data_IF_080830720885
#
_entry.id   IF_080830720885
#
_cell.length_a   1.000
_cell.length_b   1.000
_cell.length_c   1.000
_cell.angle_alpha   90.00
_cell.angle_beta   90.00
_cell.angle_gamma   90.00
#
_symmetry.space_group_name_H-M   'P 1'
#
loop_
_entity.id
_entity.type
_entity.pdbx_description
1 polymer ?
#
# COMPACT_ATOMS: atom_id res chain seq x y z
N UNK A 1 56.52 -59.65 -28.88
CA UNK A 1 55.28 -60.91 -28.62
C UNK A 1 53.82 -59.51 -28.88
N UNK A 2 53.49 -59.74 -30.18
CA UNK A 2 52.43 -58.98 -30.82
C UNK A 2 51.27 -59.88 -30.13
N UNK A 3 50.24 -59.13 -29.42
CA UNK A 3 48.49 -59.15 -29.00
C UNK A 3 48.43 -59.04 -29.64
N UNK A 4 47.30 -60.22 -30.75
CA UNK A 4 46.29 -59.90 -31.96
C UNK A 4 45.16 -59.23 -31.46
N UNK A 5 44.64 -57.98 -31.43
CA UNK A 5 43.45 -57.55 -31.30
C UNK A 5 41.99 -58.23 -32.32
N UNK A 6 41.55 -58.97 -31.86
CA UNK A 6 40.80 -60.14 -32.78
C UNK A 6 38.99 -58.92 -32.52
N UNK A 7 39.04 -58.19 -34.02
CA UNK A 7 37.94 -57.41 -34.30
C UNK A 7 36.55 -57.77 -34.18
N UNK A 8 36.31 -56.76 -33.15
CA UNK A 8 34.91 -57.50 -32.76
C UNK A 8 33.59 -57.29 -33.85
N UNK A 9 33.09 -58.85 -33.78
CA UNK A 9 31.94 -59.09 -34.83
C UNK A 9 30.67 -58.30 -34.75
N UNK A 10 30.45 -57.83 -35.85
CA UNK A 10 29.26 -57.40 -35.68
C UNK A 10 27.95 -57.93 -35.66
N UNK A 11 27.94 -59.33 -35.42
CA UNK A 11 27.09 -60.34 -34.41
C UNK A 11 26.45 -59.93 -33.23
N UNK A 12 27.52 -59.25 -32.48
CA UNK A 12 27.05 -58.19 -30.66
C UNK A 12 26.47 -57.57 -30.63
N UNK A 13 26.82 -56.69 -31.84
CA UNK A 13 25.97 -55.22 -31.63
C UNK A 13 24.36 -55.10 -31.55
N UNK A 14 23.66 -56.35 -31.70
CA UNK A 14 22.20 -56.24 -32.21
C UNK A 14 21.66 -57.51 -31.22
N UNK A 15 22.47 -57.94 -30.21
CA UNK A 15 21.47 -58.78 -28.83
C UNK A 15 21.31 -57.24 -27.70
N UNK A 16 19.83 -57.41 -27.79
CA UNK A 16 19.34 -56.43 -26.86
C UNK A 16 19.64 -56.58 -25.21
N UNK A 17 20.80 -55.61 -25.09
CA UNK A 17 21.04 -55.12 -23.85
C UNK A 17 19.93 -54.75 -23.31
N UNK A 18 18.96 -55.66 -22.67
CA UNK A 18 17.85 -55.00 -21.35
C UNK A 18 18.44 -53.97 -20.85
N UNK A 19 17.88 -52.68 -20.87
CA UNK A 19 18.40 -51.68 -20.17
C UNK A 19 17.41 -51.65 -18.83
N UNK A 20 16.85 -52.31 -18.59
CA UNK A 20 16.55 -52.48 -17.08
C UNK A 20 17.51 -52.64 -15.91
N UNK A 21 17.80 -51.62 -15.44
CA UNK A 21 19.01 -51.70 -14.00
C UNK A 21 18.76 -53.60 -13.26
N UNK A 22 19.40 -53.84 -13.73
CA UNK A 22 19.62 -55.68 -13.02
C UNK A 22 19.58 -54.96 -11.27
N UNK A 23 18.88 -55.24 -10.23
CA UNK A 23 18.91 -54.86 -9.03
C UNK A 23 19.58 -55.90 -7.93
N UNK A 24 20.33 -57.05 -8.72
CA UNK A 24 21.06 -58.22 -7.81
C UNK A 24 22.57 -58.26 -8.39
N UNK A 25 22.89 -57.42 -8.18
CA UNK A 25 24.93 -57.40 -7.99
C UNK A 25 24.84 -57.39 -6.98
N UNK A 26 25.20 -58.75 -6.32
CA UNK A 26 25.74 -59.19 -4.84
C UNK A 26 26.49 -58.01 -4.16
N UNK A 27 26.16 -57.35 -3.41
CA UNK A 27 27.19 -56.62 -2.03
C UNK A 27 27.43 -57.72 -1.70
N UNK A 28 29.08 -57.47 -2.03
CA UNK A 28 30.05 -58.19 -0.71
C UNK A 28 30.48 -57.10 -0.07
N UNK A 29 29.61 -56.91 1.22
CA UNK A 29 29.60 -56.42 2.17
C UNK A 29 28.80 -56.13 3.47
N UNK A 30 28.83 -57.85 3.92
CA UNK A 30 27.77 -58.55 4.83
C UNK A 30 28.65 -58.56 6.53
N UNK A 31 29.83 -58.17 6.26
CA UNK A 31 30.74 -58.57 7.73
C UNK A 31 31.14 -57.51 8.13
N UNK A 32 30.24 -55.95 7.57
CA UNK A 32 30.77 -54.74 8.66
C UNK A 32 29.43 -54.20 9.45
N UNK A 33 28.28 -54.41 8.78
CA UNK A 33 27.10 -53.68 9.66
C UNK A 33 26.86 -54.62 10.56
N UNK A 34 27.09 -55.60 10.86
CA UNK A 34 27.05 -56.52 12.43
C UNK A 34 27.54 -55.68 13.55
N UNK A 35 28.48 -55.05 13.74
CA UNK A 35 29.04 -54.18 14.84
C UNK A 35 28.77 -53.08 14.99
N UNK A 36 27.78 -52.10 13.87
CA UNK A 36 27.27 -51.35 14.07
C UNK A 36 25.76 -51.13 14.80
N UNK A 37 25.37 -52.54 14.58
CA UNK A 37 23.97 -52.47 14.50
C UNK A 37 24.26 -52.86 16.16
N UNK A 38 24.79 -53.53 17.03
CA UNK A 38 25.21 -53.98 18.20
C UNK A 38 25.24 -52.56 18.78
N UNK A 39 25.88 -51.23 18.74
CA UNK A 39 26.19 -50.11 18.87
C UNK A 39 24.80 -49.41 18.93
N UNK A 40 23.90 -49.19 18.52
CA UNK A 40 22.55 -49.07 18.18
C UNK A 40 21.90 -49.34 19.21
N UNK A 41 22.05 -50.33 20.69
CA UNK A 41 20.45 -50.44 21.05
C UNK A 41 20.57 -50.34 22.47
N UNK A 42 20.12 -48.70 22.82
CA UNK A 42 19.74 -48.23 23.99
C UNK A 42 18.98 -49.22 24.87
N UNK A 43 19.96 -49.80 25.87
CA UNK A 43 18.61 -50.54 26.95
C UNK A 43 17.02 -50.01 27.02
N UNK A 44 15.86 -50.31 26.51
CA UNK A 44 14.74 -50.30 27.38
C UNK A 44 13.72 -49.24 26.60
N UNK A 45 14.52 -49.22 25.63
CA UNK A 45 13.54 -49.09 24.02
C UNK A 45 12.57 -49.52 23.98
N UNK A 46 11.18 -49.19 23.60
CA UNK A 46 9.84 -49.90 22.61
C UNK A 46 10.48 -50.13 21.29
N UNK A 47 10.29 -51.49 20.40
CA UNK A 47 10.38 -51.86 19.46
C UNK A 47 9.24 -50.32 18.08
N UNK A 48 8.60 -49.72 18.17
CA UNK A 48 8.25 -48.50 17.41
C UNK A 48 9.74 -47.15 17.94
N UNK A 49 9.47 -47.41 18.89
CA UNK A 49 10.65 -46.26 19.11
C UNK A 49 12.06 -46.04 18.21
N UNK A 50 12.56 -47.57 18.54
CA UNK A 50 13.64 -47.93 17.57
C UNK A 50 13.58 -47.71 16.22
N UNK A 51 12.04 -47.87 15.65
CA UNK A 51 12.07 -47.81 14.46
C UNK A 51 11.72 -46.49 14.13
N UNK A 52 11.36 -45.29 14.77
CA UNK A 52 11.09 -44.01 14.77
C UNK A 52 12.53 -43.50 14.85
N UNK A 53 13.42 -43.79 15.78
CA UNK A 53 14.69 -43.38 16.30
C UNK A 53 15.65 -43.69 14.54
N UNK A 54 15.65 -44.81 13.69
CA UNK A 54 16.32 -45.35 13.19
C UNK A 54 16.14 -44.41 11.70
N UNK A 55 15.05 -44.44 11.16
CA UNK A 55 14.10 -43.61 10.53
C UNK A 55 14.62 -42.34 10.87
N UNK A 56 14.48 -41.44 11.82
CA UNK A 56 14.93 -40.31 12.06
C UNK A 56 16.96 -39.94 11.73
N UNK A 57 17.19 -40.73 12.13
CA UNK A 57 18.65 -41.00 11.61
C UNK A 57 19.24 -41.21 10.36
N UNK A 58 18.31 -41.96 9.74
CA UNK A 58 18.61 -42.17 8.30
C UNK A 58 18.28 -40.89 7.36
N UNK A 59 17.21 -40.21 8.40
CA UNK A 59 16.49 -39.01 7.26
C UNK A 59 17.82 -37.85 7.89
N UNK A 60 18.09 -37.77 9.21
CA UNK A 60 19.39 -36.90 9.77
C UNK A 60 20.53 -37.60 8.78
N UNK A 61 21.02 -38.59 8.54
CA UNK A 61 22.45 -38.97 7.83
C UNK A 61 21.89 -38.46 6.26
N UNK A 62 20.65 -38.78 5.71
CA UNK A 62 20.70 -37.77 4.26
C UNK A 62 20.52 -36.62 4.44
N UNK A 63 20.45 -36.01 5.26
CA UNK A 63 20.23 -34.36 5.51
C UNK A 63 21.88 -33.69 5.80
N UNK A 64 22.66 -34.17 6.64
CA UNK A 64 24.23 -34.21 6.68
C UNK A 64 25.38 -34.76 5.91
N UNK A 65 24.46 -35.36 4.21
CA UNK A 65 25.37 -35.62 3.73
C UNK A 65 24.79 -34.39 2.45
N UNK A 66 24.78 -33.15 2.73
CA UNK A 66 24.57 -32.27 2.18
C UNK A 66 25.69 -31.20 2.61
N UNK A 67 26.36 -30.50 2.05
CA UNK A 67 27.29 -29.34 2.46
C UNK A 67 26.47 -28.27 3.00
N UNK A 68 26.65 -27.69 4.09
CA UNK A 68 26.06 -26.47 4.42
C UNK A 68 26.28 -25.43 3.28
N UNK A 69 27.57 -25.25 2.56
CA UNK A 69 27.70 -24.69 1.62
C UNK A 69 26.67 -25.13 0.30
N UNK A 70 26.23 -26.04 -0.21
CA UNK A 70 25.51 -26.19 -0.78
C UNK A 70 24.08 -26.15 -1.16
N UNK A 71 23.29 -26.04 0.27
CA UNK A 71 22.44 -25.40 0.88
C UNK A 71 22.01 -24.10 0.74
N UNK A 72 23.54 -23.00 1.19
CA UNK A 72 23.82 -21.67 0.53
C UNK A 72 23.39 -21.32 -0.57
N UNK A 73 24.33 -22.08 -1.72
CA UNK A 73 24.02 -21.73 -2.93
C UNK A 73 22.74 -22.08 -3.69
N UNK A 74 21.83 -23.45 -3.41
CA UNK A 74 20.52 -23.70 -3.36
C UNK A 74 19.84 -22.42 -3.28
N UNK A 75 19.82 -22.33 -1.93
CA UNK A 75 19.16 -20.73 -0.96
C UNK A 75 19.13 -19.80 -2.17
N UNK A 76 20.75 -19.39 -2.54
CA UNK A 76 20.64 -18.19 -3.26
C UNK A 76 20.38 -17.97 -4.91
N UNK A 77 20.48 -19.18 -5.63
CA UNK A 77 19.75 -19.32 -6.74
C UNK A 77 18.00 -18.98 -7.14
N UNK A 78 17.39 -19.52 -6.02
CA UNK A 78 15.54 -19.39 -5.97
C UNK A 78 15.51 -17.83 -5.43
N UNK A 79 16.25 -17.09 -4.01
CA UNK A 79 16.15 -16.24 -3.78
C UNK A 79 16.66 -14.92 -4.95
N UNK A 80 17.66 -15.49 -5.62
CA UNK A 80 18.09 -14.35 -6.88
C UNK A 80 16.96 -14.63 -8.23
N UNK A 81 16.05 -15.44 -8.47
CA UNK A 81 14.99 -15.21 -9.47
C UNK A 81 13.73 -15.03 -8.71
N UNK A 82 13.60 -15.20 -6.95
CA UNK A 82 12.76 -14.10 -6.37
C UNK A 82 12.78 -12.85 -6.52
N UNK A 83 14.26 -12.11 -6.43
CA UNK A 83 14.18 -10.86 -6.56
C UNK A 83 13.99 -10.66 -7.74
N UNK A 84 14.42 -11.22 -8.62
CA UNK A 84 14.39 -10.56 -10.18
C UNK A 84 13.30 -9.82 -10.60
N UNK A 85 12.20 -11.13 -10.05
CA UNK A 85 10.79 -11.58 -10.11
C UNK A 85 10.05 -10.17 -9.68
N UNK A 86 10.29 -10.04 -8.74
CA UNK A 86 9.83 -8.95 -7.74
C UNK A 86 10.02 -7.52 -8.58
N UNK A 87 11.74 -7.30 -8.67
CA UNK A 87 12.55 -5.99 -9.36
C UNK A 87 11.34 -6.22 -10.53
N UNK A 88 11.34 -6.90 -11.19
CA UNK A 88 10.09 -6.73 -12.55
C UNK A 88 9.18 -6.07 -12.08
N UNK A 89 8.25 -6.78 -11.30
CA UNK A 89 6.83 -6.57 -10.77
C UNK A 89 6.85 -5.23 -10.32
N UNK A 90 8.11 -4.59 -9.85
CA UNK A 90 7.92 -3.45 -9.01
C UNK A 90 7.82 -2.48 -10.07
N UNK A 91 9.06 -2.67 -11.36
CA UNK A 91 8.68 -1.64 -12.69
C UNK A 91 7.81 -1.98 -13.16
N UNK A 92 6.81 -3.09 -13.19
CA UNK A 92 5.71 -2.33 -13.93
C UNK A 92 4.74 -2.00 -13.45
N UNK A 93 4.73 -1.82 -11.90
CA UNK A 93 3.44 -1.43 -10.91
C UNK A 93 4.08 0.01 -11.46
N UNK A 94 5.35 0.33 -10.79
CA UNK A 94 6.13 2.24 -11.29
C UNK A 94 5.23 2.21 -12.47
N UNK A 95 5.39 2.10 -14.08
CA UNK A 95 5.28 2.27 -14.99
C UNK A 95 3.72 2.84 -15.01
N UNK A 96 2.92 1.63 -14.70
CA UNK A 96 1.36 1.79 -14.10
C UNK A 96 0.99 2.73 -13.09
N UNK A 97 1.68 3.38 -12.26
CA UNK A 97 1.13 4.21 -11.77
C UNK A 97 1.89 5.38 -12.33
N UNK A 98 3.12 5.80 -12.59
CA UNK A 98 3.32 6.83 -13.89
C UNK A 98 2.61 7.03 -14.83
N UNK A 99 2.17 6.02 -15.52
CA UNK A 99 1.19 6.09 -16.79
C UNK A 99 0.12 6.87 -16.25
N UNK A 100 -0.61 6.72 -14.45
CA UNK A 100 -1.84 7.28 -14.50
C UNK A 100 -1.92 8.56 -13.78
N UNK A 101 -0.74 8.66 -13.65
CA UNK A 101 -0.29 10.10 -12.85
C UNK A 101 0.12 11.07 -14.36
N UNK A 102 0.77 10.59 -15.69
CA UNK A 102 0.73 11.61 -16.77
C UNK A 102 -0.68 12.15 -16.85
N UNK A 103 -1.91 10.56 -17.37
CA UNK A 103 -2.82 10.91 -17.26
C UNK A 103 -3.74 12.12 -17.02
N UNK A 104 -3.50 11.93 -15.47
CA UNK A 104 -4.14 12.57 -14.66
C UNK A 104 -3.21 14.61 -14.86
N UNK A 105 -2.68 14.09 -15.42
CA UNK A 105 -1.50 15.72 -15.34
C UNK A 105 -1.96 16.54 -16.44
N UNK A 106 -2.50 15.47 -17.85
CA UNK A 106 -3.06 16.17 -19.10
C UNK A 106 -4.79 16.53 -18.98
N UNK A 107 -5.69 15.87 -18.27
CA UNK A 107 -5.88 15.55 -17.49
C UNK A 107 -6.74 17.14 -16.67
N UNK A 108 -5.60 17.15 -15.72
CA UNK A 108 -5.57 18.72 -14.69
C UNK A 108 -5.19 19.97 -15.84
N UNK A 109 -4.04 20.00 -16.62
CA UNK A 109 -4.22 21.50 -17.48
C UNK A 109 -5.00 21.65 -18.39
N UNK A 110 -6.05 20.46 -18.84
CA UNK A 110 -7.24 20.89 -19.60
C UNK A 110 -8.45 21.64 -18.96
N UNK A 111 -8.46 21.03 -17.92
CA UNK A 111 -9.42 21.60 -16.74
C UNK A 111 -9.41 22.85 -16.48
N UNK A 112 -7.71 23.36 -16.01
CA UNK A 112 -7.65 24.37 -15.58
C UNK A 112 -7.95 25.21 -17.03
N UNK A 113 -6.90 25.03 -18.18
CA UNK A 113 -7.38 25.47 -19.52
C UNK A 113 -8.56 26.23 -19.76
N UNK A 114 -9.60 25.35 -19.26
CA UNK A 114 -11.17 25.25 -19.69
C UNK A 114 -11.77 26.49 -18.92
N UNK A 115 -11.32 26.42 -17.56
CA UNK A 115 -11.68 27.26 -16.74
C UNK A 115 -11.46 28.83 -16.82
N UNK A 116 -9.71 28.98 -17.37
CA UNK A 116 -9.38 30.08 -17.34
C UNK A 116 -9.59 30.50 -18.98
N UNK A 117 -10.56 30.18 -19.74
CA UNK A 117 -11.20 30.00 -20.68
C UNK A 117 -12.72 30.38 -20.91
N UNK A 118 -13.38 30.29 -20.08
CA UNK A 118 -14.46 30.49 -19.50
C UNK A 118 -14.33 31.85 -18.76
N UNK A 119 -13.23 32.56 -17.60
CA UNK A 119 -13.30 33.40 -17.35
C UNK A 119 -13.06 34.62 -18.39
N UNK A 120 -12.38 34.34 -19.40
CA UNK A 120 -11.77 35.19 -20.71
C UNK A 120 -12.95 35.35 -21.67
N UNK A 121 -13.90 34.89 -21.82
CA UNK A 121 -14.91 34.53 -22.94
C UNK A 121 -15.92 35.46 -22.08
N UNK A 122 -16.34 35.74 -20.59
CA UNK A 122 -17.16 36.14 -19.67
C UNK A 122 -16.49 37.85 -19.41
N UNK A 123 -15.27 37.78 -19.57
CA UNK A 123 -14.52 39.31 -19.48
C UNK A 123 -14.71 39.90 -21.08
N UNK A 124 -14.46 38.73 -22.30
CA UNK A 124 -14.53 39.48 -23.25
C UNK A 124 -16.23 39.99 -23.76
N UNK A 125 -17.43 39.47 -23.10
CA UNK A 125 -18.80 39.66 -23.22
C UNK A 125 -18.93 40.66 -22.68
N UNK A 126 -18.36 41.15 -21.31
CA UNK A 126 -18.87 42.03 -20.27
C UNK A 126 -18.07 43.39 -21.32
N UNK A 127 -16.85 43.55 -21.91
CA UNK A 127 -16.30 44.28 -22.33
C UNK A 127 -16.91 44.99 -23.99
N UNK A 128 -17.23 43.65 -24.57
CA UNK A 128 -18.44 43.97 -25.88
C UNK A 128 -19.55 44.79 -25.23
N UNK A 129 -20.33 44.20 -23.90
CA UNK A 129 -21.24 44.96 -23.94
C UNK A 129 -21.35 46.61 -23.31
N UNK A 130 -20.25 46.58 -22.34
CA UNK A 130 -19.97 47.83 -22.27
C UNK A 130 -19.14 48.99 -23.19
N UNK A 131 -18.72 48.11 -24.59
CA UNK A 131 -18.54 49.17 -25.10
C UNK A 131 -19.73 49.19 -26.38
N UNK A 132 -20.45 48.59 -26.22
CA UNK A 132 -22.01 49.03 -27.08
C UNK A 132 -23.14 49.37 -26.35
N UNK A 133 -22.81 49.63 -24.79
CA UNK A 133 -23.52 50.57 -23.86
C UNK A 133 -23.51 52.05 -24.03
N UNK A 134 -21.85 52.15 -24.04
CA UNK A 134 -20.93 53.67 -24.47
C UNK A 134 -21.46 53.82 -26.16
N UNK A 135 -21.24 53.05 -27.06
CA UNK A 135 -21.79 53.37 -28.24
C UNK A 135 -22.52 53.89 -28.91
N UNK A 136 -24.21 52.99 -27.77
CA UNK A 136 -25.48 53.96 -27.64
C UNK A 136 -25.60 54.76 -26.98
N UNK A 137 -25.00 55.25 -25.63
CA UNK A 137 -24.90 56.68 -25.49
C UNK A 137 -24.49 57.60 -26.23
N UNK A 138 -23.40 57.51 -26.90
CA UNK A 138 -22.44 58.59 -27.95
C UNK A 138 -23.44 58.47 -29.34
N UNK A 139 -24.31 57.75 -29.73
CA UNK A 139 -25.09 57.70 -30.88
C UNK A 139 -26.05 58.64 -30.51
N UNK A 140 -26.97 57.84 -28.86
CA UNK A 140 -28.37 59.11 -29.00
C UNK A 140 -27.59 60.57 -28.09
N UNK A 141 -26.62 61.33 -27.93
CA UNK A 141 -26.04 61.45 -28.13
C UNK A 141 -25.60 62.78 -29.52
N UNK A 142 -25.70 62.24 -30.16
CA UNK A 142 -25.00 62.68 -31.77
C UNK A 142 -23.56 62.95 -31.84
N UNK A 143 -22.90 62.34 -30.78
CA UNK A 143 -21.58 62.52 -31.44
C UNK A 143 -20.75 60.69 -31.09
N UNK A 144 -21.49 60.32 -31.63
CA UNK A 144 -21.17 58.96 -32.09
C UNK A 144 -19.85 58.81 -33.67
N UNK A 145 -18.31 58.20 -33.55
CA UNK A 145 -18.04 57.93 -34.66
C UNK A 145 -18.60 56.67 -35.30
N UNK A 146 -18.35 56.85 -36.92
CA UNK A 146 -19.34 55.77 -37.35
C UNK A 146 -18.84 54.47 -37.53
N UNK A 147 -18.00 54.26 -36.35
CA UNK A 147 -17.41 52.93 -36.58
C UNK A 147 -18.77 52.72 -34.96
N UNK A 148 -19.02 53.30 -34.26
CA UNK A 148 -19.94 52.95 -33.39
C UNK A 148 -21.19 53.03 -33.70
N UNK A 149 -21.71 54.32 -34.80
CA UNK A 149 -23.20 53.62 -35.24
C UNK A 149 -23.27 52.95 -35.85
N UNK A 150 -22.24 51.98 -36.57
CA UNK A 150 -22.29 50.33 -37.00
C UNK A 150 -22.50 49.63 -36.20
N UNK A 151 -21.55 49.42 -35.31
CA UNK A 151 -21.75 48.58 -34.06
C UNK A 151 -23.09 48.41 -33.51
N UNK A 152 -23.87 49.93 -33.25
CA UNK A 152 -25.68 49.96 -32.76
C UNK A 152 -26.03 49.40 -33.71
N UNK A 153 -26.01 49.75 -35.61
CA UNK A 153 -27.30 49.36 -36.14
C UNK A 153 -27.48 48.05 -36.07
N UNK A 154 -25.86 47.10 -36.50
CA UNK A 154 -25.77 45.89 -36.40
C UNK A 154 -26.14 45.40 -35.35
N UNK A 155 -26.10 45.32 -34.03
CA UNK A 155 -26.92 45.29 -32.76
C UNK A 155 -27.70 45.18 -32.51
N UNK A 156 -28.49 46.15 -33.57
CA UNK A 156 -30.10 46.49 -33.46
C UNK A 156 -30.81 45.10 -34.34
N UNK A 157 -30.16 45.36 -35.32
CA UNK A 157 -30.44 44.28 -36.58
C UNK A 157 -30.32 42.58 -36.33
N UNK A 158 -29.28 42.70 -35.43
CA UNK A 158 -28.98 41.65 -34.60
C UNK A 158 -30.07 41.27 -33.44
N UNK A 159 -30.78 41.90 -32.98
CA UNK A 159 -31.89 41.85 -31.90
C UNK A 159 -32.74 41.70 -32.71
N UNK A 160 -33.13 42.20 -33.43
CA UNK A 160 -34.55 42.40 -34.68
C UNK A 160 -34.28 40.93 -35.24
N UNK A 161 -33.37 39.51 -35.67
CA UNK A 161 -33.79 38.96 -36.56
C UNK A 161 -33.87 37.78 -35.11
N UNK A 162 -33.22 38.25 -34.00
CA UNK A 162 -33.58 37.13 -33.23
C UNK A 162 -35.02 37.22 -32.17
N UNK A 163 -35.92 38.59 -32.74
CA UNK A 163 -37.24 38.82 -32.28
C UNK A 163 -37.00 39.44 -30.45
N UNK A 164 -36.02 40.02 -30.22
CA UNK A 164 -35.58 40.16 -29.41
C UNK A 164 -35.21 41.36 -28.97
N UNK A 165 -35.59 42.58 -28.37
CA UNK A 165 -35.09 43.72 -28.19
C UNK A 165 -33.92 44.23 -27.38
N UNK A 166 -32.65 45.02 -27.52
CA UNK A 166 -31.52 44.84 -26.87
C UNK A 166 -32.02 45.39 -25.54
N UNK A 167 -30.97 44.70 -24.70
CA UNK A 167 -30.96 45.14 -23.21
C UNK A 167 -30.71 46.69 -22.53
N UNK A 168 -31.53 46.89 -22.02
CA UNK A 168 -32.06 48.67 -21.54
C UNK A 168 -30.44 49.43 -21.16
N UNK A 169 -30.23 50.61 -21.48
CA UNK A 169 -28.74 51.25 -21.26
C UNK A 169 -29.00 51.51 -19.64
N UNK A 170 -29.55 51.68 -19.09
CA UNK A 170 -30.14 51.97 -17.89
C UNK A 170 -30.46 50.49 -17.06
N UNK A 171 -29.63 50.01 -16.04
CA UNK A 171 -30.26 49.29 -15.43
C UNK A 171 -31.69 49.77 -14.77
N UNK A 172 -32.45 48.67 -14.19
CA UNK A 172 -33.69 49.14 -13.93
C UNK A 172 -33.54 49.58 -12.32
N UNK A 173 -33.83 50.73 -11.90
CA UNK A 173 -33.79 51.30 -10.52
C UNK A 173 -34.06 50.07 -9.40
N UNK A 174 -32.81 49.91 -8.78
CA UNK A 174 -32.69 49.04 -7.23
C UNK A 174 -33.34 49.90 -6.34
N UNK A 175 -34.70 49.31 -6.09
CA UNK A 175 -35.21 50.19 -5.11
C UNK A 175 -34.61 49.72 -3.94
N UNK A 176 -33.58 50.14 -3.68
CA UNK A 176 -32.81 49.59 -2.03
C UNK A 176 -33.32 50.51 -0.90
N UNK A 177 -34.35 49.33 -0.90
CA UNK A 177 -34.69 49.33 0.59
C UNK A 177 -33.94 49.28 1.56
N UNK A 178 -33.84 49.66 2.37
CA UNK A 178 -32.68 49.66 3.96
C UNK A 178 -32.75 48.16 4.54
N UNK A 179 -34.15 47.52 4.26
CA UNK A 179 -34.20 46.51 5.02
C UNK A 179 -33.96 45.48 4.61
N UNK A 180 -33.74 45.20 3.44
CA UNK A 180 -32.38 44.01 2.57
C UNK A 180 -31.55 43.49 2.92
N UNK A 181 -30.38 44.74 3.46
CA UNK A 181 -29.11 45.32 4.53
C UNK A 181 -29.04 44.13 5.60
N UNK A 182 -29.94 43.92 5.92
CA UNK A 182 -30.19 43.43 7.12
C UNK A 182 -30.24 42.02 7.12
N UNK A 183 -30.67 41.47 6.27
CA UNK A 183 -30.87 39.86 6.11
C UNK A 183 -30.70 39.00 5.04
N UNK A 184 -29.49 40.09 4.40
CA UNK A 184 -28.57 39.08 3.27
C UNK A 184 -27.19 38.48 3.91
N UNK A 185 -26.63 38.57 5.08
CA UNK A 185 -25.48 38.11 5.79
C UNK A 185 -25.81 37.28 6.04
N UNK A 186 -26.80 36.06 6.20
CA UNK A 186 -26.80 34.92 6.43
C UNK A 186 -27.20 33.72 5.23
N UNK A 187 -26.98 34.25 4.11
CA UNK A 187 -27.11 33.38 2.83
C UNK A 187 -25.79 33.30 1.56
N UNK A 188 -25.80 34.19 1.85
CA UNK A 188 -24.29 34.63 0.68
C UNK A 188 -22.71 34.58 1.55
N UNK A 189 -22.53 33.65 2.08
CA UNK A 189 -20.98 33.26 2.66
C UNK A 189 -19.90 33.33 1.85
N UNK A 190 -19.62 34.59 1.67
CA UNK A 190 -17.77 34.85 1.82
C UNK A 190 -17.50 35.96 1.87
N UNK A 191 -16.45 36.52 2.71
CA UNK A 191 -15.39 37.55 2.57
C UNK A 191 -15.77 38.64 3.41
N UNK A 192 -15.68 38.41 5.20
CA UNK A 192 -14.21 38.73 6.09
C UNK A 192 -14.50 38.51 7.30
N UNK A 193 -13.53 38.84 8.14
CA UNK A 193 -12.34 37.39 8.67
C UNK A 193 -12.74 37.43 10.23
N UNK A 194 -13.03 36.85 10.58
CA UNK A 194 -12.85 35.79 12.41
C UNK A 194 -13.56 34.49 12.73
N UNK A 195 -12.41 33.79 12.41
CA UNK A 195 -12.24 32.72 14.06
C UNK A 195 -13.55 31.71 14.00
N UNK A 196 -14.11 30.71 13.44
CA UNK A 196 -14.66 29.42 13.75
C UNK A 196 -14.15 28.71 13.56
N UNK A 197 -12.89 27.51 13.89
CA UNK A 197 -13.60 25.89 13.47
C UNK A 197 -14.77 25.35 13.52
N UNK A 198 -15.12 25.50 12.62
CA UNK A 198 -15.87 24.59 11.97
C UNK A 198 -15.71 23.29 11.45
N UNK A 199 -15.95 22.16 12.32
CA UNK A 199 -15.72 20.97 12.02
C UNK A 199 -16.48 20.86 10.54
N UNK A 200 -15.51 20.40 9.45
CA UNK A 200 -16.01 19.83 8.05
C UNK A 200 -15.88 17.97 8.27
N UNK A 201 -17.13 17.62 7.36
CA UNK A 201 -17.46 16.29 7.68
C UNK A 201 -16.21 15.42 6.40
N UNK A 202 -14.99 15.97 6.48
CA UNK A 202 -13.54 15.45 5.91
C UNK A 202 -13.38 14.05 7.47
N UNK A 203 -13.67 14.65 8.95
CA UNK A 203 -12.91 14.07 9.56
C UNK A 203 -13.67 12.60 9.75
N UNK A 204 -14.09 12.02 9.14
CA UNK A 204 -14.79 10.57 9.70
C UNK A 204 -13.75 9.49 8.63
N UNK A 205 -13.32 9.53 7.55
CA UNK A 205 -12.03 8.90 7.41
C UNK A 205 -10.46 8.41 7.57
N UNK A 206 -9.96 9.45 8.62
CA UNK A 206 -9.01 9.36 9.15
C UNK A 206 -8.82 8.60 10.32
N UNK A 207 -9.50 8.29 11.13
CA UNK A 207 -9.50 6.94 12.08
C UNK A 207 -9.30 5.44 11.72
N UNK A 208 -9.51 5.12 10.59
CA UNK A 208 -9.72 3.93 10.24
C UNK A 208 -8.60 3.11 9.04
N UNK A 209 -7.11 3.49 9.57
CA UNK A 209 -6.40 1.95 9.33
C UNK A 209 -5.31 2.56 9.61
N UNK A 210 -4.16 2.41 10.11
CA UNK A 210 -2.64 2.19 10.14
C UNK A 210 -2.49 1.73 9.06
N UNK A 211 -1.13 1.83 8.63
CA UNK A 211 -0.20 1.20 9.29
C UNK A 211 1.23 1.11 8.62
N UNK A 212 2.70 1.74 9.35
CA UNK A 212 3.92 1.31 8.93
C UNK A 212 3.59 1.39 7.34
N UNK A 213 4.63 2.71 6.83
CA UNK A 213 6.17 3.22 7.21
C UNK A 213 6.48 4.89 6.27
N UNK A 214 6.22 5.71 7.03
CA UNK A 214 7.65 6.47 5.93
C UNK A 214 7.49 8.00 6.93
N UNK A 215 8.80 8.82 6.49
CA UNK A 215 9.45 10.00 7.19
C UNK A 215 8.69 10.75 7.02
N UNK A 216 8.19 12.01 7.86
CA UNK A 216 7.94 13.17 7.45
C UNK A 216 8.55 13.62 8.65
N UNK A 217 8.84 15.51 8.06
CA UNK A 217 9.97 16.08 8.71
C UNK A 217 8.90 17.05 9.21
N UNK A 218 9.98 17.45 10.68
CA UNK A 218 9.68 18.53 10.91
C UNK A 218 8.35 19.59 10.85
N UNK A 219 8.05 20.23 12.01
CA UNK A 219 8.47 20.43 13.56
C UNK A 219 7.40 21.20 14.64
N UNK A 220 7.84 20.71 15.81
CA UNK A 220 7.91 21.87 17.10
C UNK A 220 6.71 23.01 17.11
N UNK A 221 6.23 23.15 18.52
CA UNK A 221 5.54 23.67 19.57
C UNK A 221 4.00 24.45 19.96
N UNK A 222 2.89 24.65 20.29
CA UNK A 222 3.24 24.31 21.80
C UNK A 222 2.14 25.00 22.12
N UNK A 223 0.97 24.93 23.04
CA UNK A 223 0.32 25.99 24.06
C UNK A 223 -1.22 25.68 23.37
N UNK A 224 -2.09 25.86 24.22
CA UNK A 224 -2.07 25.76 26.23
C UNK A 224 -3.29 25.76 26.06
N UNK A 225 -3.81 24.55 26.18
CA UNK A 225 -5.20 23.58 26.93
C UNK A 225 -4.90 22.09 27.29
N UNK A 226 -3.58 21.87 27.15
CA UNK A 226 -3.38 20.70 27.37
C UNK A 226 -3.47 20.26 28.56
N UNK A 227 -3.28 20.40 29.95
CA UNK A 227 -2.78 20.23 31.23
C UNK A 227 -3.65 19.01 31.93
N UNK A 228 -5.11 19.28 31.53
CA UNK A 228 -5.88 18.10 32.35
C UNK A 228 -6.07 16.96 31.99
N UNK A 229 -6.00 16.64 30.10
CA UNK A 229 -6.47 15.76 29.33
C UNK A 229 -5.34 15.02 29.29
N UNK A 230 -4.13 15.18 29.41
CA UNK A 230 -2.68 14.74 29.52
C UNK A 230 -1.97 14.23 31.16
N UNK A 231 -2.88 15.12 32.01
CA UNK A 231 -3.05 14.48 33.58
C UNK A 231 -3.61 13.45 33.42
N UNK A 232 -4.65 13.11 33.02
CA UNK A 232 -5.89 12.30 33.45
C UNK A 232 -4.93 11.23 32.12
N UNK A 233 -4.56 10.88 31.11
CA UNK A 233 -3.54 9.96 29.87
C UNK A 233 -2.66 9.83 31.06
N UNK A 234 -1.50 10.29 31.19
CA UNK A 234 -0.54 10.01 32.18
C UNK A 234 -0.59 9.23 33.35
N UNK A 235 -2.48 9.63 33.89
CA UNK A 235 -2.40 8.83 35.49
C UNK A 235 -2.60 7.76 34.45
N UNK A 236 -3.72 6.99 33.69
CA UNK A 236 -4.27 6.19 33.32
C UNK A 236 -3.01 5.06 32.75
N UNK A 237 -1.78 5.62 32.62
CA UNK A 237 -0.69 4.94 31.97
C UNK A 237 0.29 4.43 33.17
N UNK A 238 0.30 5.35 34.25
CA UNK A 238 1.09 5.23 35.60
C UNK A 238 0.29 4.36 36.22
N UNK A 239 -1.12 4.37 36.51
CA UNK A 239 -1.84 2.82 37.01
C UNK A 239 -1.62 1.90 36.43
N UNK A 240 -1.61 1.63 34.58
CA UNK A 240 -1.42 0.75 34.12
C UNK A 240 0.19 -0.21 34.38
N UNK A 241 1.37 0.83 34.38
CA UNK A 241 2.37 0.68 35.03
C UNK A 241 2.62 0.41 36.11
N UNK A 242 1.99 0.99 37.17
CA UNK A 242 2.13 -0.13 38.27
C UNK A 242 1.32 -1.37 38.75
N UNK A 243 0.47 -1.90 37.82
CA UNK A 243 -0.18 -2.47 38.01
C UNK A 243 0.89 -4.00 36.78
N UNK A 244 1.01 -3.69 35.55
CA UNK A 244 2.31 -4.67 35.14
C UNK A 244 3.25 -4.89 35.79
N UNK A 245 3.68 -3.78 37.07
CA UNK A 245 4.90 -4.23 37.81
C UNK A 245 4.36 -5.36 39.37
N UNK A 246 2.90 -4.90 39.45
CA UNK A 246 2.13 -5.85 40.62
C UNK A 246 2.20 -7.09 39.99
N UNK A 247 1.98 -7.16 38.55
CA UNK A 247 1.65 -8.77 38.05
C UNK A 247 2.83 -9.36 38.00
N UNK A 248 3.88 -8.72 37.64
CA UNK A 248 5.29 -9.40 37.39
C UNK A 248 6.14 -9.80 38.97
N UNK A 249 5.64 -8.93 40.18
CA UNK A 249 5.76 -8.86 41.21
C UNK A 249 5.43 -10.64 41.53
N UNK A 250 4.46 -10.62 41.41
CA UNK A 250 3.30 -11.70 41.73
C UNK A 250 3.91 -13.04 41.09
N UNK A 251 4.06 -12.99 39.55
CA UNK A 251 5.03 -14.29 38.77
C UNK A 251 6.35 -14.50 39.73
N UNK A 252 7.04 -13.68 40.15
CA UNK A 252 8.24 -13.71 40.91
C UNK A 252 7.74 -14.55 42.46
N UNK A 253 6.99 -13.84 42.88
CA UNK A 253 6.29 -15.16 44.14
C UNK A 253 6.04 -16.49 43.98
N UNK A 254 5.26 -16.21 42.89
CA UNK A 254 4.65 -17.96 42.61
C UNK A 254 4.92 -18.50 41.73
N UNK A 255 6.54 -18.10 41.07
CA UNK A 255 7.48 -19.16 40.30
C UNK A 255 6.71 -18.60 39.08
N UNK A 256 7.71 -18.84 37.85
CA UNK A 256 7.82 -18.13 36.48
C UNK A 256 6.78 -19.89 35.89
N UNK A 257 5.83 -19.15 34.55
CA UNK A 257 5.58 -20.69 34.02
C UNK A 257 5.98 -21.57 33.73
N UNK A 258 7.70 -21.95 33.66
CA UNK A 258 8.49 -22.72 33.73
C UNK A 258 8.52 -24.02 34.78
N UNK A 259 8.04 -22.77 36.14
CA UNK A 259 7.40 -23.89 37.01
C UNK A 259 6.49 -24.32 37.57
N UNK A 260 5.58 -23.90 37.40
CA UNK A 260 3.75 -24.54 37.34
C UNK A 260 3.74 -25.51 36.48
N UNK A 261 4.70 -25.79 35.20
CA UNK A 261 4.14 -26.71 34.08
C UNK A 261 4.59 -27.77 35.47
N UNK A 262 5.65 -28.05 36.01
CA UNK A 262 5.63 -29.11 37.30
C UNK A 262 4.35 -29.38 38.12
N UNK A 263 3.92 -29.13 38.10
CA UNK A 263 2.33 -28.48 39.51
C UNK A 263 0.93 -28.91 38.48
N UNK A 264 1.03 -28.41 37.33
CA UNK A 264 -0.13 -28.59 36.07
C UNK A 264 -0.24 -30.37 35.59
N UNK A 265 0.71 -31.19 35.88
CA UNK A 265 0.63 -32.46 35.55
C UNK A 265 -0.15 -33.70 36.15
N UNK A 266 -0.47 -32.48 37.65
CA UNK A 266 -1.26 -33.25 37.98
C UNK A 266 -2.68 -33.10 37.74
N UNK A 267 -3.11 -31.82 36.58
CA UNK A 267 -4.78 -31.48 36.42
C UNK A 267 -4.39 -30.68 35.21
N UNK A 268 -4.42 -31.97 33.46
CA UNK A 268 -4.48 -30.80 32.83
C UNK A 268 -5.17 -31.55 31.50
N UNK A 269 -6.19 -30.86 31.24
CA UNK A 269 -6.70 -31.28 29.83
C UNK A 269 -6.23 -30.01 28.20
N UNK A 270 -5.67 -30.01 27.68
CA UNK A 270 -5.62 -29.56 26.21
C UNK A 270 -5.42 -28.26 26.34
N UNK A 271 -4.42 -28.07 25.41
CA UNK A 271 -3.67 -27.38 23.95
C UNK A 271 -4.71 -26.15 23.47
N UNK A 272 -3.76 -24.86 22.63
CA UNK A 272 -2.74 -25.19 22.13
C UNK A 272 -1.84 -23.85 22.10
N UNK A 273 -0.76 -23.59 21.95
CA UNK A 273 0.15 -22.54 21.61
C UNK A 273 0.39 -22.45 20.52
N UNK A 274 0.53 -21.36 19.41
CA UNK A 274 1.36 -21.08 18.51
C UNK A 274 2.41 -20.18 18.90
N UNK A 275 3.76 -21.02 18.75
CA UNK A 275 4.82 -20.60 18.04
C UNK A 275 5.72 -20.84 17.53
N UNK A 276 6.03 -20.31 16.23
CA UNK A 276 6.64 -19.93 15.23
C UNK A 276 8.43 -20.05 15.74
N UNK A 277 9.14 -20.77 15.82
CA UNK A 277 10.56 -20.50 16.61
C UNK A 277 11.20 -20.57 15.29
N UNK A 278 11.72 -19.60 14.93
CA UNK A 278 13.38 -19.18 14.17
C UNK A 278 14.31 -19.61 15.12
N UNK A 279 15.79 -20.14 14.81
CA UNK A 279 17.00 -19.65 14.53
C UNK A 279 17.46 -20.39 13.16
N UNK A 280 17.68 -19.68 11.77
CA UNK A 280 18.79 -20.08 11.38
C UNK A 280 19.11 -18.65 10.91
#
# INVERSE_FOLDING_TARGET
MASRIASRSVKDATRFTSTIPHAASKSAQSSAASKAAAQSRIPGETPEQRVRRLRQAHLAAQRAQVSTADNVINYSRKFFDVAHKFTIGSVILFTAVAGVVSIYSVWDMLQYNRARRAEWIEAQKTLEADELSAARIAYIKGDATEEQILLVEEANRDAEKRGAKLPPLLAPPEHRTHFEEHLKPSIDGEKAPEKAQGKGILGVLSGLTGSKKATASESTQGGNSTQSTALAATQTIEEKAKQAWETELDNQRKGGSLDQIGLDNGASTQTPAKKGWWPW
#
